data_IF_502593215199
#
_entry.id   IF_502593215199
#
_cell.length_a   1.000
_cell.length_b   1.000
_cell.length_c   1.000
_cell.angle_alpha   90.00
_cell.angle_beta   90.00
_cell.angle_gamma   90.00
#
_symmetry.space_group_name_H-M   'P 1'
#
loop_
_entity.id
_entity.type
_entity.pdbx_description
1 polymer ?
#
# COMPACT_ATOMS: atom_id res chain seq x y z
N UNK A 1 -0.88 -6.33 25.15
CA UNK A 1 -2.78 -5.90 24.95
C UNK A 1 -3.00 -6.40 23.44
N UNK A 2 -3.92 -6.88 23.30
CA UNK A 2 -4.23 -7.28 21.99
C UNK A 2 -4.53 -6.36 20.95
N UNK A 3 -3.91 -6.58 19.72
CA UNK A 3 -4.23 -5.24 18.46
C UNK A 3 -5.80 -5.98 18.01
N UNK A 4 -6.54 -4.53 17.68
CA UNK A 4 -7.59 -4.94 16.79
C UNK A 4 -7.61 -3.70 15.25
N UNK A 5 -8.40 -3.92 14.66
CA UNK A 5 -8.51 -3.12 13.13
C UNK A 5 -9.93 -3.42 13.05
N UNK A 6 -10.65 -2.24 13.25
CA UNK A 6 -12.26 -2.83 12.74
C UNK A 6 -12.87 -1.14 12.17
N UNK A 7 -12.85 -1.54 11.07
CA UNK A 7 -13.64 -0.46 9.69
C UNK A 7 -15.43 -0.73 9.37
N UNK A 8 -15.59 0.47 9.92
CA UNK A 8 -17.42 0.75 9.78
C UNK A 8 -17.91 1.76 9.24
N UNK A 9 -18.19 0.99 8.02
CA UNK A 9 -19.12 1.97 6.77
C UNK A 9 -18.03 3.10 6.15
N UNK A 10 -17.49 2.65 6.09
CA UNK A 10 -15.82 3.10 5.20
C UNK A 10 -16.20 3.37 3.82
N UNK A 11 -16.16 5.08 3.67
CA UNK A 11 -16.05 5.36 2.26
C UNK A 11 -15.24 6.40 2.02
N UNK A 12 -14.56 6.47 0.78
CA UNK A 12 -13.27 7.33 0.82
C UNK A 12 -14.11 8.46 -0.95
N UNK A 13 -14.37 9.32 -0.90
CA UNK A 13 -14.43 9.85 -2.07
C UNK A 13 -13.50 11.15 -2.63
N UNK A 14 -12.41 10.99 -3.36
CA UNK A 14 -11.12 11.33 -3.68
C UNK A 14 -11.49 12.48 -5.29
N UNK A 15 -11.13 13.54 -4.80
CA UNK A 15 -11.02 14.61 -6.06
C UNK A 15 -10.59 14.22 -7.29
N UNK A 16 -11.04 14.07 -8.84
CA UNK A 16 -10.64 14.14 -9.56
C UNK A 16 -10.83 15.68 -10.27
N UNK A 17 -9.22 15.87 -10.51
CA UNK A 17 -8.74 16.57 -11.68
C UNK A 17 -8.84 16.74 -13.03
N UNK A 18 -10.23 16.62 -13.30
CA UNK A 18 -10.03 16.67 -15.01
C UNK A 18 -9.33 18.05 -15.42
N UNK A 19 -8.16 17.48 -15.93
CA UNK A 19 -7.44 18.58 -16.99
C UNK A 19 -8.29 18.75 -18.42
N UNK A 20 -8.91 19.61 -18.25
CA UNK A 20 -9.50 19.61 -19.81
C UNK A 20 -8.12 19.83 -20.61
N UNK A 21 -8.40 19.21 -21.54
CA UNK A 21 -6.85 19.37 -22.09
C UNK A 21 -7.30 21.05 -23.07
N UNK A 22 -6.67 21.79 -22.40
CA UNK A 22 -6.53 23.17 -23.44
C UNK A 22 -5.97 22.81 -24.59
N UNK A 23 -6.68 22.86 -25.90
CA UNK A 23 -6.81 22.91 -27.37
C UNK A 23 -5.71 24.27 -27.03
N UNK A 24 -4.84 24.24 -27.91
CA UNK A 24 -3.82 25.41 -28.12
C UNK A 24 -4.57 26.70 -28.56
N UNK A 25 -5.83 25.91 -29.43
CA UNK A 25 -6.57 27.18 -30.39
C UNK A 25 -7.48 27.69 -29.48
N UNK A 26 -7.70 27.98 -28.04
CA UNK A 26 -8.68 28.50 -27.21
C UNK A 26 -8.58 29.73 -27.19
N UNK A 27 -9.64 31.01 -28.07
CA UNK A 27 -9.89 32.50 -27.94
C UNK A 27 -9.83 32.89 -26.34
N UNK A 28 -9.42 34.06 -26.54
CA UNK A 28 -9.12 34.92 -25.05
C UNK A 28 -10.99 35.11 -24.73
N UNK A 29 -11.54 34.76 -25.26
CA UNK A 29 -12.91 34.75 -24.63
C UNK A 29 -13.53 33.19 -23.46
N UNK A 30 -12.21 32.37 -23.83
CA UNK A 30 -12.42 31.52 -23.16
C UNK A 30 -11.16 31.42 -21.95
N UNK A 31 -10.42 31.92 -22.39
CA UNK A 31 -9.27 32.07 -21.14
C UNK A 31 -10.17 32.82 -19.99
N UNK A 32 -10.68 34.42 -20.25
CA UNK A 32 -11.73 35.16 -19.42
C UNK A 32 -12.53 34.17 -18.67
N UNK A 33 -13.33 33.09 -19.36
CA UNK A 33 -14.13 32.21 -18.76
C UNK A 33 -13.95 31.21 -17.66
N UNK A 34 -12.62 30.75 -17.73
CA UNK A 34 -11.97 29.61 -17.55
C UNK A 34 -11.67 30.29 -15.87
N UNK A 35 -11.31 31.87 -15.78
CA UNK A 35 -10.48 32.78 -14.91
C UNK A 35 -11.68 32.94 -13.87
N UNK A 36 -12.43 32.61 -14.14
CA UNK A 36 -13.86 32.89 -13.29
C UNK A 36 -14.69 31.95 -12.96
N UNK A 37 -14.54 30.07 -13.35
CA UNK A 37 -15.20 29.53 -13.32
C UNK A 37 -14.06 28.82 -12.50
N UNK A 38 -14.73 28.17 -11.19
CA UNK A 38 -13.60 27.39 -10.25
C UNK A 38 -13.47 25.73 -10.76
N UNK A 39 -12.92 25.68 -10.96
CA UNK A 39 -12.25 23.81 -11.67
C UNK A 39 -13.77 23.13 -10.41
N UNK A 40 -14.51 22.72 -12.07
CA UNK A 40 -15.50 21.35 -11.37
C UNK A 40 -14.47 20.17 -10.28
N UNK A 41 -14.54 20.35 -9.30
CA UNK A 41 -14.31 19.40 -8.66
C UNK A 41 -15.03 18.23 -8.44
N UNK A 42 -14.97 16.96 -9.36
CA UNK A 42 -15.51 16.00 -9.76
C UNK A 42 -15.18 15.06 -8.46
N UNK A 43 -16.19 14.65 -7.19
CA UNK A 43 -15.56 13.73 -6.33
C UNK A 43 -15.80 12.24 -7.12
N UNK A 44 -15.12 11.07 -7.48
CA UNK A 44 -14.75 9.68 -7.20
C UNK A 44 -15.06 8.95 -5.93
N UNK A 45 -16.10 8.50 -6.10
CA UNK A 45 -16.05 7.34 -4.91
C UNK A 45 -15.32 6.17 -5.29
N UNK A 46 -14.44 6.33 -4.71
CA UNK A 46 -13.31 5.04 -5.04
C UNK A 46 -13.33 3.82 -3.74
N UNK A 47 -13.85 3.90 -2.39
CA UNK A 47 -14.18 3.11 -1.01
C UNK A 47 -16.06 3.18 -1.06
N UNK A 48 -16.39 2.60 -1.45
CA UNK A 48 -18.13 2.60 -0.46
C UNK A 48 -18.56 1.56 0.37
N UNK A 49 -18.98 2.14 1.17
CA UNK A 49 -19.36 1.15 2.75
C UNK A 49 -18.51 0.05 3.21
N UNK A 50 -17.51 -0.23 2.84
CA UNK A 50 -17.01 -1.19 3.66
C UNK A 50 -16.89 -1.66 5.01
N UNK A 51 -17.01 -2.66 4.98
CA UNK A 51 -17.24 -3.05 7.07
C UNK A 51 -16.40 -4.17 7.00
N UNK A 52 -15.88 -4.10 8.13
CA UNK A 52 -15.04 -5.80 8.53
C UNK A 52 -14.17 -5.42 9.66
N UNK A 53 -13.91 -6.54 10.42
CA UNK A 53 -13.24 -6.41 11.63
C UNK A 53 -12.26 -7.56 11.63
N UNK A 54 -10.67 -7.09 12.24
CA UNK A 54 -9.58 -7.83 12.66
C UNK A 54 -9.23 -8.12 13.66
N UNK A 55 -8.73 -9.51 14.02
CA UNK A 55 -8.56 -9.56 15.80
C UNK A 55 -7.08 -10.38 15.15
N UNK A 56 -5.94 -10.12 16.84
CA UNK A 56 -5.05 -11.24 16.48
C UNK A 56 -4.89 -12.42 16.18
N UNK A 57 -4.20 -13.09 15.29
CA UNK A 57 -4.16 -14.17 14.58
C UNK A 57 -4.45 -13.96 13.17
N UNK A 58 -5.41 -13.03 12.92
CA UNK A 58 -5.83 -12.22 11.15
C UNK A 58 -5.22 -12.49 10.52
N UNK A 59 -4.32 -13.07 9.52
CA UNK A 59 -4.23 -12.83 8.23
C UNK A 59 -4.46 -12.37 6.74
N UNK A 60 -4.90 -11.68 6.63
CA UNK A 60 -6.10 -11.19 5.62
C UNK A 60 -5.49 -10.94 4.31
N UNK A 61 -5.54 -11.90 3.17
CA UNK A 61 -5.69 -11.18 2.04
C UNK A 61 -6.52 -9.98 1.74
N UNK A 62 -6.35 -8.86 0.31
CA UNK A 62 -7.26 -8.23 -0.01
C UNK A 62 -6.64 -8.65 -1.54
N UNK A 63 -8.27 -9.41 -1.85
CA UNK A 63 -8.21 -9.80 -3.38
C UNK A 63 -9.20 -8.63 -4.43
N UNK A 64 -9.22 -8.30 -5.65
CA UNK A 64 -9.53 -7.58 -6.04
C UNK A 64 -9.20 -7.46 -7.43
N UNK A 65 -10.10 -6.78 -8.65
CA UNK A 65 -9.26 -6.56 -9.53
C UNK A 65 -8.24 -5.37 -9.60
N UNK A 66 -7.46 -4.74 -10.82
CA UNK A 66 -6.96 -3.40 -10.78
C UNK A 66 -8.03 -2.36 -10.73
N UNK A 67 -7.57 -1.48 -9.94
CA UNK A 67 -8.90 -0.40 -10.34
C UNK A 67 -9.95 -0.61 -8.91
N UNK A 68 -9.71 -1.77 -8.35
CA UNK A 68 -10.61 -2.13 -7.53
C UNK A 68 -11.08 -1.68 -6.15
N UNK A 69 -10.18 -0.93 -6.27
CA UNK A 69 -9.91 -0.24 -4.30
C UNK A 69 -8.82 -0.54 -3.55
N UNK A 70 -7.97 -1.87 -3.80
CA UNK A 70 -7.38 -2.51 -2.81
C UNK A 70 -5.90 -1.73 -1.95
N UNK A 71 -5.46 -0.68 -3.05
CA UNK A 71 -4.35 -0.06 -2.90
C UNK A 71 -4.65 1.51 -1.64
N UNK A 72 -6.12 1.50 -2.57
CA UNK A 72 -6.96 2.65 -1.30
C UNK A 72 -7.20 2.16 -0.01
N UNK A 73 -7.71 1.12 0.08
CA UNK A 73 -8.18 0.28 1.48
C UNK A 73 -6.80 0.48 1.89
N UNK A 74 -5.97 -0.27 1.82
CA UNK A 74 -4.48 -0.02 2.75
C UNK A 74 -4.19 1.45 2.76
N UNK A 75 -4.43 1.99 2.14
CA UNK A 75 -3.71 3.53 2.85
C UNK A 75 -4.61 4.04 3.53
N UNK A 76 -6.11 3.69 3.68
CA UNK A 76 -6.87 4.41 4.90
C UNK A 76 -6.79 3.70 6.08
N UNK A 77 -6.47 1.95 5.57
CA UNK A 77 -6.42 1.04 6.88
C UNK A 77 -4.81 1.73 7.84
N UNK A 78 -4.12 2.04 7.29
CA UNK A 78 -3.04 3.33 7.86
C UNK A 78 -2.87 4.32 8.11
N UNK A 79 -4.15 4.89 8.00
CA UNK A 79 -4.46 6.31 8.26
C UNK A 79 -3.45 7.00 7.53
N UNK A 80 -3.07 6.48 6.15
CA UNK A 80 -2.99 8.10 5.52
C UNK A 80 -3.66 8.36 4.53
N UNK A 81 -5.25 7.91 4.57
CA UNK A 81 -6.54 8.68 3.87
C UNK A 81 -7.45 8.38 5.10
N UNK A 82 -7.72 9.91 5.81
CA UNK A 82 -8.98 9.39 6.43
C UNK A 82 -9.92 9.38 5.62
N UNK A 83 -11.12 8.11 6.08
CA UNK A 83 -12.08 8.36 5.37
C UNK A 83 -13.40 9.49 5.03
N UNK A 84 -13.66 9.68 3.85
CA UNK A 84 -15.29 10.50 3.79
C UNK A 84 -16.38 10.48 4.88
N UNK A 85 -16.62 8.95 4.49
CA UNK A 85 -17.60 8.62 5.66
C UNK A 85 -17.14 7.31 6.52
N UNK A 86 -18.20 7.03 7.64
CA UNK A 86 -17.82 5.76 8.39
C UNK A 86 -16.55 5.95 8.98
N UNK A 87 -15.55 5.13 9.85
CA UNK A 87 -14.42 5.41 10.52
C UNK A 87 -13.68 4.15 10.76
N UNK A 88 -12.68 4.06 11.45
CA UNK A 88 -11.53 2.85 11.49
C UNK A 88 -11.25 3.43 12.89
N UNK A 89 -11.28 2.16 13.27
CA UNK A 89 -11.00 2.20 15.17
C UNK A 89 -9.41 0.70 14.81
N UNK A 90 -8.54 1.48 15.61
CA UNK A 90 -7.17 0.29 15.57
C UNK A 90 -6.69 0.80 17.04
N UNK A 91 -6.16 -0.57 17.32
CA UNK A 91 -5.54 -0.53 18.41
C UNK A 91 -4.39 -1.47 18.28
N UNK A 92 -2.88 -0.90 18.94
CA UNK A 92 -1.82 -1.44 18.62
C UNK A 92 -0.85 -0.73 17.14
N UNK A 93 0.30 -0.92 17.36
CA UNK A 93 0.47 -0.23 16.00
C UNK A 93 0.76 -0.82 14.93
N UNK A 94 1.08 -0.13 14.23
CA UNK A 94 0.42 -0.25 12.58
C UNK A 94 1.79 0.29 11.80
N UNK A 95 2.91 -1.05 10.56
CA UNK A 95 3.74 -0.67 9.99
C UNK A 95 2.70 -1.02 8.67
N UNK A 96 3.18 0.09 7.74
CA UNK A 96 2.99 -0.21 6.23
C UNK A 96 4.06 -0.35 5.55
N UNK A 97 4.21 -1.27 4.74
CA UNK A 97 4.88 -2.00 3.78
C UNK A 97 4.67 -1.65 1.94
N UNK A 98 4.37 -0.39 2.09
CA UNK A 98 3.36 0.24 0.99
C UNK A 98 4.31 1.15 0.06
N UNK A 99 4.77 1.14 -0.81
CA UNK A 99 5.93 1.77 -1.73
C UNK A 99 7.26 2.35 -0.66
N UNK A 100 7.93 1.51 -0.76
CA UNK A 100 8.88 1.80 0.55
C UNK A 100 10.13 2.21 -0.02
N UNK A 101 10.50 2.51 -1.42
CA UNK A 101 11.08 3.70 -1.80
C UNK A 101 10.23 5.26 -1.80
N UNK A 102 9.38 5.48 -1.21
CA UNK A 102 9.09 6.85 -1.02
C UNK A 102 9.32 7.30 0.21
N UNK A 103 9.15 9.24 0.24
CA UNK A 103 9.87 9.60 1.20
C UNK A 103 11.27 10.12 1.40
N UNK A 104 12.11 9.63 0.83
CA UNK A 104 13.56 10.05 1.07
C UNK A 104 13.53 11.65 0.38
N UNK A 105 14.69 12.03 1.13
CA UNK A 105 14.95 12.75 0.47
C UNK A 105 16.35 12.84 -0.68
N UNK A 106 16.22 13.59 -1.75
CA UNK A 106 17.42 12.89 -2.82
C UNK A 106 19.10 13.63 -2.38
N UNK A 107 18.81 14.85 -1.96
CA UNK A 107 19.88 16.07 -1.42
C UNK A 107 20.69 15.29 -0.07
N UNK A 108 19.85 14.66 1.18
CA UNK A 108 20.18 14.44 2.21
C UNK A 108 20.88 12.87 2.08
N UNK A 109 22.45 12.98 2.96
CA UNK A 109 22.72 11.41 3.07
C UNK A 109 22.05 10.48 3.55
N UNK A 110 22.50 8.92 3.79
CA UNK A 110 21.32 7.77 3.72
C UNK A 110 21.47 7.84 5.27
N UNK A 111 22.24 8.64 6.13
CA UNK A 111 22.50 8.47 7.36
C UNK A 111 20.92 10.00 7.96
N UNK A 112 21.03 10.97 7.01
CA UNK A 112 19.65 11.34 7.51
C UNK A 112 18.52 11.16 6.93
N UNK A 113 18.72 10.30 6.16
CA UNK A 113 17.31 9.46 5.18
C UNK A 113 16.68 8.76 6.69
N UNK A 114 17.69 7.78 6.73
CA UNK A 114 17.07 6.68 7.81
C UNK A 114 16.56 7.56 9.17
N UNK A 115 17.41 8.55 9.68
CA UNK A 115 16.91 9.42 10.51
C UNK A 115 15.34 10.42 10.67
N UNK A 116 15.54 10.64 9.41
CA UNK A 116 14.27 11.65 8.97
C UNK A 116 12.92 10.78 8.81
N UNK A 117 13.32 9.65 7.83
CA UNK A 117 11.89 8.54 7.66
C UNK A 117 11.86 8.00 9.08
N UNK A 118 12.78 7.03 10.28
CA UNK A 118 12.33 6.74 10.63
C UNK A 118 11.24 7.49 11.92
N UNK A 119 11.94 8.57 12.19
CA UNK A 119 10.91 9.59 13.08
C UNK A 119 9.56 9.53 12.39
N UNK A 120 9.30 9.84 11.07
CA UNK A 120 8.16 9.95 10.27
C UNK A 120 7.21 8.47 10.23
N UNK A 121 8.42 7.77 10.25
CA UNK A 121 7.39 6.39 10.42
C UNK A 121 6.87 6.11 12.41
N UNK A 122 7.19 6.97 13.25
CA UNK A 122 7.18 6.95 14.45
C UNK A 122 7.96 6.63 15.52
N UNK A 123 8.84 6.15 14.63
CA UNK A 123 10.32 6.29 16.03
C UNK A 123 10.78 7.30 16.72
N UNK A 124 11.09 7.23 18.04
CA UNK A 124 11.74 8.12 18.28
C UNK A 124 13.17 8.33 17.98
N UNK A 125 14.09 9.26 17.77
CA UNK A 125 15.19 10.21 17.45
C UNK A 125 15.90 9.13 17.55
N UNK A 126 16.35 8.96 19.48
CA UNK A 126 16.97 7.71 19.88
C UNK A 126 17.26 6.50 19.33
N UNK A 127 15.77 5.76 19.22
CA UNK A 127 15.52 4.71 18.47
C UNK A 127 15.79 4.42 17.55
N UNK A 128 16.02 5.28 16.20
CA UNK A 128 16.27 5.13 15.12
C UNK A 128 17.82 5.08 14.84
N UNK A 129 18.48 6.08 15.80
CA UNK A 129 19.67 6.46 15.89
C UNK A 129 20.74 4.62 16.35
N UNK A 130 19.83 4.42 17.40
CA UNK A 130 20.25 2.88 17.50
C UNK A 130 20.85 1.69 16.42
N UNK A 131 19.93 2.01 15.16
CA UNK A 131 19.04 1.18 14.01
C UNK A 131 20.21 1.27 12.88
N UNK A 132 20.90 2.63 13.05
CA UNK A 132 21.21 3.25 12.01
C UNK A 132 22.23 2.45 11.23
N UNK A 133 23.48 1.60 11.79
CA UNK A 133 24.66 0.59 11.66
C UNK A 133 23.67 -0.65 11.12
N UNK A 134 22.90 -1.03 11.23
CA UNK A 134 22.01 -2.43 11.45
C UNK A 134 21.39 -2.14 9.96
N UNK A 135 20.66 -1.00 9.54
CA UNK A 135 19.82 -1.00 8.46
C UNK A 135 21.13 -0.70 7.30
N UNK A 136 21.82 0.05 7.34
CA UNK A 136 22.98 0.11 6.39
C UNK A 136 23.47 -1.31 5.71
N UNK A 137 23.94 -1.47 6.89
CA UNK A 137 24.71 -2.92 7.30
C UNK A 137 23.42 -4.08 5.92
N UNK A 138 22.55 -4.18 6.52
CA UNK A 138 21.50 -5.31 5.68
C UNK A 138 20.93 -4.87 4.71
N UNK A 139 20.96 -3.59 3.80
CA UNK A 139 21.03 -3.14 3.19
C UNK A 139 22.57 -3.13 1.72
N UNK A 140 23.16 -3.52 2.95
CA UNK A 140 24.46 -3.43 1.81
C UNK A 140 25.18 -1.84 1.52
N UNK A 141 25.18 -0.53 2.36
CA UNK A 141 24.75 0.66 2.18
C UNK A 141 26.17 1.09 2.86
N UNK A 142 26.72 0.21 3.57
CA UNK A 142 28.02 0.47 5.46
C UNK A 142 28.67 1.99 4.45
N UNK A 143 29.73 1.42 3.53
CA UNK A 143 30.34 2.38 2.68
C UNK A 143 30.33 3.48 2.24
N UNK A 144 28.58 3.64 2.03
CA UNK A 144 28.10 5.33 1.38
C UNK A 144 26.92 5.67 2.44
N UNK A 145 27.25 5.48 3.71
CA UNK A 145 26.63 6.13 4.60
C UNK A 145 26.34 7.35 4.55
N UNK A 146 27.87 8.09 4.40
CA UNK A 146 27.72 10.03 4.29
C UNK A 146 27.36 9.99 2.38
N UNK A 147 26.88 8.95 1.66
CA UNK A 147 26.93 9.64 0.68
C UNK A 147 24.90 10.03 0.69
N UNK A 148 25.23 11.54 -0.58
CA UNK A 148 23.67 11.91 -1.16
C UNK A 148 23.06 10.51 -1.60
N UNK A 149 22.01 10.66 -1.42
CA UNK A 149 20.44 9.53 -1.83
C UNK A 149 20.43 9.59 -3.22
N UNK A 150 20.05 10.44 -4.14
CA UNK A 150 20.68 10.43 -5.05
C UNK A 150 21.56 9.94 -6.14
N UNK A 151 22.83 9.63 -5.38
CA UNK A 151 23.85 8.88 -6.08
C UNK A 151 23.82 7.41 -5.88
N UNK A 152 22.32 6.92 -4.91
CA UNK A 152 22.09 5.47 -5.24
C UNK A 152 21.34 5.12 -6.82
N UNK A 153 21.32 3.91 -6.58
CA UNK A 153 21.18 3.25 -7.90
C UNK A 153 19.43 2.36 -7.22
N UNK A 154 18.09 2.92 -8.40
CA UNK A 154 16.91 2.53 -7.51
C UNK A 154 16.72 1.08 -7.09
N UNK A 155 17.49 0.36 -7.15
CA UNK A 155 17.83 -1.66 -5.97
C UNK A 155 18.18 -0.73 -4.85
N UNK A 156 19.49 0.29 -5.04
CA UNK A 156 20.01 0.30 -3.76
C UNK A 156 19.30 1.07 -2.58
N UNK A 157 18.34 1.65 -3.38
CA UNK A 157 17.68 2.94 -2.95
C UNK A 157 16.09 1.71 -2.33
N UNK A 158 15.92 0.86 -2.86
CA UNK A 158 15.03 0.14 -2.72
C UNK A 158 15.39 -0.70 -1.36
N UNK A 159 16.38 -1.63 -1.76
CA UNK A 159 17.80 -1.90 -0.63
C UNK A 159 17.46 -1.16 0.78
N UNK A 160 17.78 -0.01 1.13
CA UNK A 160 17.39 0.94 2.19
C UNK A 160 16.51 1.04 2.36
N UNK A 161 15.69 1.49 1.86
CA UNK A 161 14.30 1.82 2.17
C UNK A 161 13.44 0.24 2.77
N UNK A 162 13.39 -0.74 1.97
CA UNK A 162 12.91 -1.62 2.66
C UNK A 162 13.78 -2.30 4.24
N UNK A 163 15.18 -2.56 4.51
CA UNK A 163 15.93 -1.97 5.58
C UNK A 163 15.20 -1.44 6.64
N UNK A 164 14.98 -0.34 6.67
CA UNK A 164 14.57 0.31 7.93
C UNK A 164 13.01 0.24 7.93
N UNK A 165 12.35 -0.16 6.74
CA UNK A 165 10.99 -0.26 7.04
C UNK A 165 10.71 -1.64 7.74
N UNK A 166 11.58 -2.66 7.51
CA UNK A 166 11.46 -3.85 8.86
C UNK A 166 12.26 -3.47 9.69
N UNK A 167 12.97 -2.71 10.47
CA UNK A 167 13.90 -2.66 11.41
C UNK A 167 12.80 -2.62 12.95
N UNK A 168 11.64 -2.72 12.46
CA UNK A 168 10.99 -2.63 14.22
C UNK A 168 9.82 -3.79 13.52
N UNK A 169 9.81 -3.88 14.90
CA UNK A 169 8.41 -5.33 14.92
C UNK A 169 7.22 -4.21 15.38
N UNK A 170 5.50 -4.51 14.95
CA UNK A 170 4.96 -4.00 14.80
C UNK A 170 3.80 -5.01 15.20
N UNK A 171 3.07 -4.80 15.82
CA UNK A 171 2.09 -5.54 15.84
C UNK A 171 0.62 -5.74 14.65
N UNK A 172 0.31 -4.84 13.92
CA UNK A 172 -0.47 -4.94 12.67
C UNK A 172 0.45 -4.24 11.26
N UNK A 173 0.99 -5.43 10.51
CA UNK A 173 1.63 -5.07 9.36
C UNK A 173 0.86 -5.12 7.75
N UNK A 174 0.91 -3.97 7.18
CA UNK A 174 0.06 -4.07 5.94
C UNK A 174 0.79 -4.07 4.90
N UNK A 175 0.49 -4.62 3.85
CA UNK A 175 1.56 -4.64 2.66
C UNK A 175 0.76 -4.39 1.61
N UNK A 176 1.55 -4.32 0.70
CA UNK A 176 0.89 -3.99 -1.15
C UNK A 176 1.63 -4.85 -1.98
N UNK A 177 1.56 -5.87 -2.14
CA UNK A 177 2.46 -6.61 -2.87
C UNK A 177 3.55 -7.33 -1.88
N UNK A 178 4.08 -8.93 -2.00
CA UNK A 178 5.53 -9.40 -1.97
C UNK A 178 7.06 -8.64 -2.48
N UNK A 179 7.43 -8.46 -2.21
CA UNK A 179 9.20 -8.43 -2.33
C UNK A 179 9.79 -9.49 -3.50
N UNK A 180 9.28 -8.66 -4.28
CA UNK A 180 9.95 -9.09 -5.89
C UNK A 180 11.34 -8.75 -6.97
N UNK A 181 11.76 -8.03 -5.98
CA UNK A 181 12.52 -6.94 -6.85
C UNK A 181 13.69 -6.81 -5.95
N UNK A 182 15.50 -6.88 -6.87
CA UNK A 182 17.11 -7.56 -6.25
C UNK A 182 17.00 -8.32 -6.79
N UNK A 183 18.63 -8.22 -6.32
CA UNK A 183 19.72 -9.82 -7.21
C UNK A 183 19.13 -10.51 -5.70
N UNK A 184 19.75 -12.04 -6.29
CA UNK A 184 19.00 -12.70 -5.66
C UNK A 184 19.24 -13.16 -4.20
N UNK A 185 20.52 -12.65 -3.57
CA UNK A 185 20.99 -13.37 -2.59
C UNK A 185 20.41 -11.65 -1.51
N UNK A 186 20.33 -10.47 -1.92
CA UNK A 186 18.80 -10.11 -1.09
C UNK A 186 17.46 -9.89 -1.30
N UNK A 187 17.40 -10.93 -2.44
CA UNK A 187 15.61 -10.84 -2.45
C UNK A 187 15.63 -12.03 -1.04
N UNK A 188 16.00 -13.48 -0.81
CA UNK A 188 16.43 -14.21 -0.06
C UNK A 188 16.63 -14.10 1.28
N UNK A 189 17.42 -12.89 1.54
CA UNK A 189 17.52 -12.13 3.06
C UNK A 189 16.21 -11.50 3.10
N UNK A 190 15.40 -10.51 2.65
CA UNK A 190 14.36 -9.93 2.78
C UNK A 190 13.37 -10.77 2.58
N UNK A 191 13.24 -11.81 2.11
CA UNK A 191 12.23 -12.79 2.17
C UNK A 191 12.02 -13.37 3.64
N UNK A 192 13.12 -13.88 4.25
CA UNK A 192 13.43 -14.27 5.65
C UNK A 192 13.07 -13.34 6.65
N UNK A 193 13.71 -12.03 6.26
CA UNK A 193 13.03 -10.80 7.57
C UNK A 193 11.56 -10.93 7.40
N UNK A 194 11.26 -10.54 6.26
CA UNK A 194 10.17 -10.38 5.88
C UNK A 194 8.62 -11.30 6.56
N UNK A 195 8.87 -12.85 6.60
CA UNK A 195 8.65 -13.94 7.04
C UNK A 195 8.78 -14.18 8.49
N UNK A 196 9.78 -13.37 8.92
CA UNK A 196 9.59 -13.50 10.21
C UNK A 196 8.94 -12.19 11.24
N UNK A 197 8.72 -11.35 10.11
CA UNK A 197 8.02 -10.02 11.18
C UNK A 197 6.59 -10.63 10.36
N UNK A 198 6.29 -11.20 9.67
CA UNK A 198 4.51 -11.86 9.01
C UNK A 198 4.32 -12.65 10.17
N UNK A 199 5.22 -13.67 10.85
CA UNK A 199 5.14 -14.21 11.85
C UNK A 199 4.99 -14.17 13.27
N UNK A 200 5.65 -12.54 13.51
CA UNK A 200 5.76 -11.99 14.65
C UNK A 200 4.49 -11.28 15.03
N UNK A 201 3.32 -10.93 13.73
CA UNK A 201 2.91 -9.71 13.70
C UNK A 201 1.55 -10.33 14.76
N UNK A 202 0.34 -9.30 15.28
CA UNK A 202 -1.14 -9.92 15.61
C UNK A 202 -1.97 -9.90 14.49
N UNK A 203 -1.65 -8.81 13.72
CA UNK A 203 -2.30 -9.11 12.30
C UNK A 203 -1.97 -8.80 10.78
N UNK A 204 -2.27 -9.72 10.15
CA UNK A 204 -1.52 -9.06 8.64
C UNK A 204 -2.30 -8.64 7.87
N UNK A 205 -2.53 -7.62 6.98
CA UNK A 205 -2.88 -7.38 5.63
C UNK A 205 -1.95 -7.63 4.44
N UNK A 206 -2.76 -8.21 3.59
CA UNK A 206 -1.78 -8.71 2.27
C UNK A 206 -2.54 -8.46 0.84
N UNK A 207 -2.08 -7.23 0.64
CA UNK A 207 -2.92 -7.22 -0.98
C UNK A 207 -1.65 -7.87 -1.70
N UNK A 208 -2.29 -8.89 -2.53
CA UNK A 208 -1.33 -9.33 -3.54
C UNK A 208 -2.37 -10.32 -4.74
N UNK A 209 -1.58 -10.38 -6.19
CA UNK A 209 -1.90 -10.81 -7.24
C UNK A 209 -1.44 -12.78 -6.85
N UNK A 210 -0.40 -12.93 -6.50
CA UNK A 210 -0.18 -13.88 -6.44
C UNK A 210 -0.73 -14.88 -5.46
N UNK A 211 -1.97 -15.88 -6.04
CA UNK A 211 -2.76 -16.72 -5.27
C UNK A 211 -1.99 -17.75 -4.53
N UNK A 212 -1.03 -18.57 -4.98
CA UNK A 212 0.20 -19.47 -4.37
C UNK A 212 0.72 -18.50 -2.93
N UNK A 213 0.94 -17.17 -3.08
CA UNK A 213 1.30 -16.68 -1.73
C UNK A 213 0.28 -16.54 -0.88
N UNK A 214 -0.75 -15.80 -1.24
CA UNK A 214 -1.93 -15.86 -0.37
C UNK A 214 -2.29 -16.90 0.51
N UNK A 215 -2.09 -18.06 -0.56
CA UNK A 215 -2.72 -19.71 0.39
C UNK A 215 -1.98 -19.33 1.21
N UNK A 216 -0.31 -19.18 1.61
CA UNK A 216 1.17 -19.58 1.80
C UNK A 216 0.74 -18.66 3.57
N UNK A 217 0.29 -17.71 3.26
CA UNK A 217 0.23 -16.32 4.23
C UNK A 217 -0.88 -16.12 5.02
N UNK A 218 -2.19 -16.31 4.17
CA UNK A 218 -3.25 -16.06 4.64
C UNK A 218 -4.30 -16.80 4.86
N UNK A 219 -5.20 -16.28 6.36
CA UNK A 219 -6.04 -17.87 6.43
C UNK A 219 -7.28 -17.28 6.11
N UNK A 220 -7.76 -15.64 6.04
CA UNK A 220 -8.78 -15.06 5.59
C UNK A 220 -8.59 -14.22 4.35
N UNK A 221 -9.65 -13.58 3.74
CA UNK A 221 -9.71 -12.91 2.50
C UNK A 221 -10.91 -11.71 2.64
N UNK A 222 -10.55 -10.96 2.04
CA UNK A 222 -11.51 -10.03 1.67
C UNK A 222 -12.07 -9.76 0.37
N UNK A 223 -13.10 -9.71 -0.38
CA UNK A 223 -13.38 -9.58 -2.35
C UNK A 223 -13.33 -7.87 -2.34
N UNK A 224 -12.98 -7.09 -3.00
CA UNK A 224 -13.01 -5.99 -3.30
C UNK A 224 -13.21 -6.23 -4.48
N UNK A 225 -14.29 -5.40 -4.81
CA UNK A 225 -15.22 -4.97 -6.59
C UNK A 225 -15.46 -3.48 -7.15
N UNK A 226 -15.10 -2.95 -7.27
CA UNK A 226 -15.46 -1.20 -7.87
C UNK A 226 -15.71 -0.23 -6.24
N UNK A 227 -14.69 -0.98 -5.31
CA UNK A 227 -14.43 0.22 -3.73
C UNK A 227 -15.48 -0.61 -3.49
N UNK A 228 -16.40 -1.79 -3.23
CA UNK A 228 -17.09 -1.76 -2.47
C UNK A 228 -16.62 -3.60 -1.89
N UNK A 229 -16.82 -4.08 -0.96
CA UNK A 229 -16.42 -5.44 -0.19
C UNK A 229 -17.49 -6.29 -0.53
N UNK A 230 -17.62 -7.34 -1.41
CA UNK A 230 -18.53 -8.36 -1.81
C UNK A 230 -18.40 -9.65 -1.97
N UNK A 231 -17.28 -9.92 -0.80
CA UNK A 231 -16.92 -11.29 0.03
C UNK A 231 -15.94 -11.24 1.02
N UNK A 232 -15.89 -12.06 2.04
CA UNK A 232 -15.11 -12.05 3.30
C UNK A 232 -15.89 -13.09 3.87
N UNK A 233 -14.24 -14.18 4.16
CA UNK A 233 -14.25 -15.72 4.78
C UNK A 233 -12.70 -16.35 3.85
N UNK A 234 -12.94 -17.47 4.17
CA UNK A 234 -11.50 -18.47 3.81
C UNK A 234 -10.61 -18.15 2.64
N UNK A 235 -9.47 -18.22 2.13
CA UNK A 235 -8.43 -17.28 1.42
C UNK A 235 -8.92 -18.46 0.58
N UNK A 236 -9.74 -19.57 0.37
CA UNK A 236 -9.61 -20.88 -1.33
C UNK A 236 -11.62 -20.20 -1.13
N UNK A 237 -12.15 -20.30 -0.49
CA UNK A 237 -13.73 -19.62 -0.96
C UNK A 237 -13.74 -18.39 -1.87
N UNK A 238 -12.76 -17.09 -1.04
CA UNK A 238 -12.85 -15.72 -2.18
C UNK A 238 -11.79 -15.76 -3.01
N UNK A 239 -10.96 -16.80 -3.13
CA UNK A 239 -10.48 -16.92 -4.26
C UNK A 239 -11.21 -17.86 -5.95
N UNK A 240 -12.00 -18.64 -5.43
CA UNK A 240 -12.85 -19.49 -6.34
C UNK A 240 -14.03 -18.63 -6.70
N UNK A 241 -15.00 -17.74 -5.67
CA UNK A 241 -15.59 -16.17 -5.75
C UNK A 241 -15.34 -15.46 -7.02
N UNK A 242 -13.62 -15.05 -6.67
CA UNK A 242 -13.04 -13.88 -7.44
C UNK A 242 -12.77 -14.97 -8.80
N UNK A 243 -12.57 -15.35 -9.43
CA UNK A 243 -12.65 -16.41 -9.85
C UNK A 243 -13.60 -16.86 -11.37
N UNK A 244 -15.01 -16.90 -10.27
CA UNK A 244 -16.35 -17.01 -11.20
C UNK A 244 -16.59 -15.35 -11.34
N UNK A 245 -16.00 -14.25 -10.89
CA UNK A 245 -16.93 -13.03 -11.76
C UNK A 245 -15.64 -12.89 -12.53
N UNK A 246 -14.14 -13.33 -12.49
CA UNK A 246 -13.42 -12.97 -14.30
C UNK A 246 -14.21 -13.50 -15.16
N UNK A 247 -14.76 -14.66 -14.94
CA UNK A 247 -15.26 -15.08 -16.00
C UNK A 247 -16.66 -14.88 -16.60
N UNK A 248 -17.08 -14.28 -15.51
CA UNK A 248 -19.15 -14.18 -15.81
C UNK A 248 -18.98 -13.11 -16.55
N UNK A 249 -17.50 -11.71 -16.26
CA UNK A 249 -17.66 -10.61 -17.31
C UNK A 249 -16.75 -11.00 -18.78
N UNK A 250 -16.32 -11.92 -18.81
CA UNK A 250 -15.51 -12.69 -19.99
C UNK A 250 -16.55 -12.99 -21.10
N UNK A 251 -17.60 -13.37 -20.41
CA UNK A 251 -18.96 -13.88 -21.41
C UNK A 251 -19.90 -13.10 -21.14
N UNK A 252 -19.69 -11.67 -20.74
CA UNK A 252 -20.58 -10.38 -21.06
C UNK A 252 -20.20 -9.79 -22.19
N UNK A 253 -18.90 -9.75 -23.08
CA UNK A 253 -18.55 -9.06 -23.71
C UNK A 253 -18.88 -9.47 -24.86
N UNK A 254 -19.50 -8.49 -25.64
CA UNK A 254 -20.06 -9.31 -27.13
C UNK A 254 -18.95 -9.44 -27.75
N UNK A 255 -18.62 -10.57 -28.28
CA UNK A 255 -17.77 -11.00 -29.43
C UNK A 255 -17.50 -10.06 -30.69
N UNK A 256 -16.10 -9.25 -30.80
CA UNK A 256 -15.96 -8.36 -32.03
C UNK A 256 -16.23 -9.71 -33.03
N UNK A 257 -17.13 -9.78 -33.34
CA UNK A 257 -17.35 -10.77 -34.80
C UNK A 257 -16.72 -9.48 -35.89
N UNK A 258 -15.49 -10.04 -36.09
CA UNK A 258 -14.89 -9.28 -37.76
C UNK A 258 -15.77 -9.65 -38.86
N UNK A 259 -16.36 -8.60 -39.56
CA UNK A 259 -17.03 -8.91 -40.74
C UNK A 259 -16.09 -8.25 -42.01
#
# INVERSE_FOLDING_TARGET
MDAFLNARGVSLDLPLYTQEQRSLSATASVLLRAAFSPPRRELRTTLDDVSFELKPGDRVAIIGRNGAGKSTLLRVLIGAYPPTRGFIEVKGTRQALLNIALGFSPDATLVENILLRGIAMGMRPAQVSQHVEEILEFAELTEKAGHRLRTLSTGQRMRLGFALATTVQNEILIMDEWIGTGDAGFVERATERLKSRVDNAQIVVLASHSAPLLRQVCNRALLIERGRLIGMGGVEDVLRQYKKLLVAETETLPGNSDG
#
